data_IF_098737517258
#
_entry.id   IF_098737517258
#
_cell.length_a   1.000
_cell.length_b   1.000
_cell.length_c   1.000
_cell.angle_alpha   90.00
_cell.angle_beta   90.00
_cell.angle_gamma   90.00
#
_symmetry.space_group_name_H-M   'P 1'
#
loop_
_entity.id
_entity.type
_entity.pdbx_description
1 polymer ?
#
# COMPACT_ATOMS: atom_id res chain seq x y z
N UNK A 1 -13.46 -5.87 -2.65
CA UNK A 1 -14.45 -4.71 -2.40
C UNK A 1 -14.65 -4.79 -0.98
N UNK A 2 -15.12 -4.33 0.39
CA UNK A 2 -15.86 -4.89 1.43
C UNK A 2 -16.77 -4.40 1.03
N UNK A 3 -17.91 -5.25 1.63
CA UNK A 3 -19.47 -4.95 1.82
C UNK A 3 -19.69 -4.34 3.33
N UNK A 4 -21.08 -4.28 3.10
CA UNK A 4 -21.38 -3.35 4.40
C UNK A 4 -21.19 -4.05 5.78
N UNK A 5 -21.74 -5.60 5.55
CA UNK A 5 -21.30 -6.38 6.94
C UNK A 5 -19.59 -6.77 6.77
N UNK A 6 -18.58 -5.69 6.12
CA UNK A 6 -17.40 -6.17 6.69
C UNK A 6 -16.69 -7.02 6.02
N UNK A 7 -17.58 -7.99 5.01
CA UNK A 7 -16.99 -9.28 4.30
C UNK A 7 -16.28 -8.74 2.87
N UNK A 8 -15.14 -9.33 2.83
CA UNK A 8 -14.58 -9.41 1.16
C UNK A 8 -15.78 -9.77 -0.10
N UNK A 9 -15.52 -8.84 -0.82
CA UNK A 9 -16.33 -9.57 -2.30
C UNK A 9 -15.81 -9.02 -3.34
N UNK A 10 -15.13 -10.17 -4.29
CA UNK A 10 -14.79 -10.42 -5.56
C UNK A 10 -15.70 -9.38 -6.67
N UNK A 11 -15.23 -8.56 -7.31
CA UNK A 11 -16.12 -7.64 -8.72
C UNK A 11 -15.09 -6.99 -9.91
N UNK A 12 -14.04 -7.87 -9.79
CA UNK A 12 -13.55 -8.45 -11.15
C UNK A 12 -13.64 -9.53 -11.66
N UNK A 13 -14.28 -10.00 -13.25
CA UNK A 13 -14.37 -11.54 -13.24
C UNK A 13 -13.74 -11.16 -15.02
N UNK A 14 -13.07 -9.81 -15.48
CA UNK A 14 -13.10 -10.09 -17.25
C UNK A 14 -12.10 -11.23 -17.58
N UNK A 15 -11.38 -11.78 -16.50
CA UNK A 15 -10.12 -12.56 -16.95
C UNK A 15 -10.52 -14.02 -16.03
N UNK A 16 -12.20 -14.35 -15.89
CA UNK A 16 -12.34 -15.10 -15.20
C UNK A 16 -12.85 -15.93 -16.32
N UNK A 17 -13.21 -17.69 -16.29
CA UNK A 17 -12.80 -18.65 -17.46
C UNK A 17 -14.02 -19.97 -16.56
N UNK A 18 -14.73 -20.16 -17.64
CA UNK A 18 -14.99 -21.76 -17.24
C UNK A 18 -14.03 -22.63 -17.65
N UNK A 19 -13.66 -23.76 -16.98
CA UNK A 19 -12.54 -24.39 -17.85
C UNK A 19 -13.47 -25.75 -17.78
N UNK A 20 -13.84 -26.33 -18.80
CA UNK A 20 -14.08 -28.11 -18.74
C UNK A 20 -12.98 -28.72 -19.13
N UNK A 21 -13.26 -29.67 -18.23
CA UNK A 21 -12.32 -30.89 -18.57
C UNK A 21 -10.63 -30.65 -18.53
N UNK A 22 -10.33 -29.45 -17.59
CA UNK A 22 -8.89 -29.04 -17.55
C UNK A 22 -8.14 -28.44 -19.17
N UNK A 23 -8.94 -28.45 -20.33
CA UNK A 23 -8.74 -27.91 -21.34
C UNK A 23 -8.67 -26.31 -21.24
N UNK A 24 -7.57 -25.67 -21.03
CA UNK A 24 -7.19 -23.81 -22.11
C UNK A 24 -7.76 -23.42 -22.95
N UNK A 25 -8.78 -22.89 -23.08
CA UNK A 25 -9.72 -22.17 -23.85
C UNK A 25 -8.62 -21.75 -25.15
N UNK A 26 -8.59 -22.09 -26.32
CA UNK A 26 -7.56 -21.06 -26.83
C UNK A 26 -7.80 -19.49 -27.27
N UNK A 27 -8.84 -19.42 -26.85
CA UNK A 27 -9.23 -17.45 -26.75
C UNK A 27 -8.10 -17.28 -25.62
N UNK A 28 -8.11 -18.06 -24.65
CA UNK A 28 -7.26 -17.47 -23.57
C UNK A 28 -6.32 -17.61 -23.76
N UNK A 29 -5.43 -18.50 -24.77
CA UNK A 29 -4.21 -18.44 -24.87
C UNK A 29 -3.62 -17.19 -26.10
N UNK A 30 -4.97 -16.80 -26.93
CA UNK A 30 -4.49 -15.89 -27.49
C UNK A 30 -4.63 -14.48 -26.86
N UNK A 31 -5.82 -14.37 -25.72
CA UNK A 31 -5.35 -12.78 -25.13
C UNK A 31 -4.07 -12.86 -24.18
N UNK A 32 -3.49 -14.34 -23.72
CA UNK A 32 -2.86 -14.22 -22.80
C UNK A 32 -1.59 -14.00 -24.09
N UNK A 33 -1.37 -14.48 -25.08
CA UNK A 33 0.10 -14.23 -25.79
C UNK A 33 -0.09 -12.70 -26.31
N UNK A 34 -1.12 -11.95 -26.02
CA UNK A 34 -1.60 -10.95 -26.32
C UNK A 34 -0.73 -9.54 -25.39
N UNK A 35 -1.20 -10.75 -24.03
CA UNK A 35 -0.68 -9.67 -23.06
C UNK A 35 0.87 -10.37 -22.88
N UNK A 36 1.01 -11.33 -23.16
CA UNK A 36 2.61 -11.88 -23.14
C UNK A 36 3.61 -11.24 -23.91
N UNK A 37 3.11 -10.64 -25.55
CA UNK A 37 3.66 -9.44 -26.07
C UNK A 37 4.08 -8.01 -25.49
N UNK A 38 2.71 -7.67 -25.12
CA UNK A 38 3.11 -6.36 -24.00
C UNK A 38 4.16 -6.97 -22.62
N UNK A 39 4.35 -8.18 -22.77
CA UNK A 39 5.44 -7.97 -21.69
C UNK A 39 7.15 -8.44 -21.99
N UNK A 40 7.00 -8.65 -24.05
CA UNK A 40 8.11 -8.39 -24.22
C UNK A 40 9.49 -7.25 -24.21
N UNK A 41 10.16 -7.40 -23.30
CA UNK A 41 10.80 -6.27 -22.90
C UNK A 41 12.29 -6.71 -24.12
N UNK A 42 12.57 -5.89 -25.57
CA UNK A 42 13.83 -6.15 -25.94
C UNK A 42 14.93 -5.86 -24.92
N UNK A 43 16.05 -6.61 -24.91
CA UNK A 43 17.39 -6.31 -24.30
C UNK A 43 17.76 -4.90 -24.57
N UNK A 44 18.18 -4.33 -23.51
CA UNK A 44 18.59 -2.60 -23.74
C UNK A 44 17.48 -1.22 -23.95
N UNK A 45 16.12 -1.53 -23.63
CA UNK A 45 15.25 -0.38 -23.21
C UNK A 45 14.92 -0.34 -21.97
N UNK A 46 15.10 0.58 -21.67
CA UNK A 46 15.09 1.18 -20.11
C UNK A 46 13.33 1.41 -20.12
N UNK A 47 12.58 0.78 -20.32
CA UNK A 47 10.96 1.20 -20.07
C UNK A 47 10.46 2.08 -18.55
N UNK A 48 10.30 3.41 -18.92
CA UNK A 48 8.93 3.91 -18.29
C UNK A 48 8.23 2.91 -16.92
N UNK A 49 8.60 3.37 -15.42
CA UNK A 49 7.72 2.29 -14.60
C UNK A 49 6.40 3.04 -14.66
N UNK A 50 5.95 3.10 -15.74
CA UNK A 50 4.27 4.07 -16.33
C UNK A 50 3.49 3.13 -16.89
N UNK A 51 3.60 2.16 -18.02
CA UNK A 51 2.85 1.15 -19.11
C UNK A 51 2.28 -0.09 -18.47
N UNK A 52 2.93 -0.97 -17.55
CA UNK A 52 1.64 -1.83 -17.28
C UNK A 52 1.85 -2.00 -15.88
N UNK A 53 0.46 -1.82 -15.68
CA UNK A 53 0.02 -1.55 -13.85
C UNK A 53 -1.01 -2.44 -13.29
N UNK A 54 -0.81 -3.25 -12.40
CA UNK A 54 -1.38 -3.76 -11.74
C UNK A 54 -1.15 -5.54 -11.53
N UNK A 55 -0.73 -6.15 -12.26
CA UNK A 55 -0.94 -7.42 -12.60
C UNK A 55 0.03 -8.30 -12.98
N UNK A 56 1.22 -7.93 -13.30
CA UNK A 56 2.42 -8.74 -13.49
C UNK A 56 3.10 -9.45 -11.92
N UNK A 57 3.13 -8.49 -10.68
CA UNK A 57 3.10 -9.41 -9.88
C UNK A 57 2.59 -10.46 -8.96
N UNK A 58 1.59 -10.52 -9.49
CA UNK A 58 0.61 -11.91 -9.29
C UNK A 58 0.77 -12.61 -10.13
N UNK A 59 1.00 -12.94 -11.27
CA UNK A 59 1.64 -14.30 -12.39
C UNK A 59 2.39 -15.17 -11.68
N UNK A 60 1.73 -16.62 -12.20
CA UNK A 60 2.54 -17.52 -11.56
C UNK A 60 3.72 -17.57 -12.62
N UNK A 61 4.31 -18.77 -12.67
CA UNK A 61 5.71 -19.23 -12.98
C UNK A 61 5.25 -19.80 -14.80
N UNK A 62 4.14 -20.82 -14.48
CA UNK A 62 3.44 -22.04 -15.58
C UNK A 62 2.82 -20.70 -16.26
N UNK A 63 2.52 -19.65 -16.41
CA UNK A 63 1.71 -18.80 -17.24
C UNK A 63 2.97 -17.99 -17.81
N UNK A 64 4.04 -17.75 -17.22
CA UNK A 64 5.15 -17.09 -17.55
C UNK A 64 5.63 -17.94 -18.77
N UNK A 65 6.02 -19.05 -18.27
CA UNK A 65 6.45 -20.33 -19.21
C UNK A 65 5.74 -21.07 -20.22
N UNK A 66 4.13 -20.48 -20.85
CA UNK A 66 2.93 -21.28 -21.42
C UNK A 66 2.86 -22.51 -20.90
N UNK A 67 3.01 -23.08 -19.95
CA UNK A 67 2.74 -24.13 -19.57
C UNK A 67 1.17 -24.20 -19.26
N UNK A 68 0.29 -25.57 -19.21
CA UNK A 68 -1.00 -25.48 -19.27
C UNK A 68 -1.46 -24.70 -17.69
N UNK A 69 -2.46 -23.83 -17.95
CA UNK A 69 -2.49 -23.47 -16.66
C UNK A 69 -4.41 -23.61 -16.40
N UNK A 70 -3.69 -24.21 -14.86
CA UNK A 70 -4.69 -24.80 -13.89
C UNK A 70 -5.49 -24.09 -13.02
N UNK A 71 -6.30 -24.54 -12.25
CA UNK A 71 -6.73 -23.76 -11.18
C UNK A 71 -5.96 -23.42 -9.86
N UNK A 72 -5.09 -23.69 -10.29
CA UNK A 72 -3.63 -23.89 -9.36
C UNK A 72 -2.54 -22.52 -9.84
N UNK A 73 -3.12 -21.68 -10.69
CA UNK A 73 -2.93 -20.25 -10.88
C UNK A 73 -3.28 -19.31 -9.39
N UNK A 74 -4.49 -19.81 -9.70
CA UNK A 74 -5.38 -18.80 -8.05
C UNK A 74 -4.82 -18.95 -6.95
N UNK A 75 -3.82 -19.59 -6.88
CA UNK A 75 -3.60 -20.48 -5.31
C UNK A 75 -2.05 -20.01 -5.28
N UNK A 76 -1.47 -19.96 -6.47
CA UNK A 76 -0.20 -18.67 -6.29
C UNK A 76 -0.52 -17.43 -6.44
N UNK A 77 -1.55 -17.08 -6.90
CA UNK A 77 -2.07 -15.54 -6.18
C UNK A 77 -2.72 -14.93 -5.17
N UNK A 78 -3.03 -15.85 -4.48
CA UNK A 78 -3.44 -16.18 -2.98
C UNK A 78 -2.16 -16.24 -2.31
N UNK A 79 -1.32 -17.11 -2.36
CA UNK A 79 -0.01 -16.80 -1.81
C UNK A 79 0.38 -15.39 -1.84
N UNK A 80 0.94 -15.16 -3.14
CA UNK A 80 1.16 -13.19 -3.65
C UNK A 80 0.30 -12.55 -2.23
N UNK A 81 -1.21 -12.57 -2.32
CA UNK A 81 -2.36 -11.17 -1.39
C UNK A 81 -1.64 -11.90 -0.29
N UNK A 82 -1.66 -13.20 0.54
CA UNK A 82 -0.94 -13.50 1.75
C UNK A 82 -0.17 -13.18 2.54
N UNK A 83 1.19 -12.97 1.69
CA UNK A 83 2.37 -12.30 1.56
C UNK A 83 2.10 -10.55 2.01
N UNK A 84 1.38 -10.09 0.95
CA UNK A 84 1.29 -8.78 0.79
C UNK A 84 0.62 -7.84 1.95
N UNK A 85 -0.39 -8.71 2.37
CA UNK A 85 -1.14 -8.29 3.78
C UNK A 85 -0.45 -8.50 5.05
N UNK A 86 0.84 -9.05 4.85
CA UNK A 86 1.44 -9.12 6.06
C UNK A 86 2.74 -8.01 6.03
N UNK A 87 2.99 -7.70 4.67
CA UNK A 87 4.22 -6.63 4.37
C UNK A 87 3.64 -5.74 3.97
N UNK A 88 3.13 -5.17 2.88
CA UNK A 88 2.56 -4.52 2.49
C UNK A 88 3.35 -4.49 0.56
N UNK A 89 3.98 -5.25 0.30
CA UNK A 89 4.54 -5.45 -0.76
C UNK A 89 4.46 -6.99 -1.24
N UNK A 90 4.83 -7.46 -2.64
CA UNK A 90 4.64 -8.50 -3.20
C UNK A 90 6.43 -9.12 -2.97
N UNK A 91 6.31 -10.53 -3.18
CA UNK A 91 7.30 -11.63 -2.43
C UNK A 91 8.60 -11.37 -3.33
N UNK A 92 7.96 -10.98 -4.85
CA UNK A 92 8.78 -11.21 -6.21
C UNK A 92 8.54 -9.33 -6.73
N UNK A 93 9.86 -8.87 -5.66
CA UNK A 93 9.87 -7.51 -6.21
C UNK A 93 11.10 -7.28 -6.62
N UNK A 94 11.93 -6.58 -7.49
CA UNK A 94 13.35 -5.57 -7.70
C UNK A 94 13.24 -4.77 -8.74
N UNK A 95 14.47 -4.36 -8.83
CA UNK A 95 14.73 -2.94 -9.57
C UNK A 95 14.36 -2.70 -10.71
N UNK A 96 14.14 -4.07 -11.35
CA UNK A 96 13.55 -4.32 -13.30
C UNK A 96 12.34 -5.26 -13.64
N UNK A 97 11.59 -5.11 -14.19
CA UNK A 97 10.75 -6.27 -14.53
C UNK A 97 11.15 -7.89 -15.02
N UNK A 98 12.43 -7.76 -15.53
CA UNK A 98 12.46 -8.75 -16.27
C UNK A 98 13.40 -9.57 -14.49
N UNK A 99 14.49 -8.99 -13.97
CA UNK A 99 14.27 -9.27 -12.68
C UNK A 99 13.83 -9.99 -11.36
N UNK A 100 11.81 -9.21 -11.65
CA UNK A 100 10.60 -9.97 -11.09
C UNK A 100 10.75 -11.32 -11.82
N UNK A 101 10.49 -11.19 -13.01
CA UNK A 101 10.16 -12.55 -13.79
C UNK A 101 11.13 -13.49 -14.03
N UNK A 102 12.29 -13.59 -13.31
CA UNK A 102 13.30 -14.37 -13.18
C UNK A 102 12.89 -14.89 -11.61
N UNK A 103 12.82 -13.97 -10.64
CA UNK A 103 12.23 -14.21 -9.34
C UNK A 103 11.19 -15.03 -9.20
N UNK A 104 9.98 -14.65 -9.68
CA UNK A 104 8.47 -15.55 -10.15
C UNK A 104 9.00 -17.00 -10.84
N UNK A 105 9.77 -17.15 -12.07
CA UNK A 105 9.69 -18.53 -12.32
C UNK A 105 10.24 -19.03 -11.26
N UNK A 106 11.71 -18.70 -10.58
CA UNK A 106 12.78 -19.31 -10.24
C UNK A 106 12.32 -19.91 -8.50
N UNK A 107 11.01 -19.16 -8.30
CA UNK A 107 10.33 -19.29 -7.31
C UNK A 107 10.76 -18.76 -5.86
N UNK A 108 11.86 -17.73 -6.18
CA UNK A 108 13.11 -17.27 -5.38
C UNK A 108 12.15 -16.28 -4.33
N UNK A 109 11.38 -17.35 -2.81
CA UNK A 109 10.71 -16.39 -2.21
C UNK A 109 11.81 -16.15 -0.99
N UNK A 110 11.90 -15.08 -0.39
CA UNK A 110 12.24 -14.91 1.07
C UNK A 110 11.01 -13.98 1.66
N UNK A 111 10.99 -15.19 3.21
CA UNK A 111 9.96 -14.49 4.07
C UNK A 111 11.12 -14.01 5.34
N UNK A 112 10.37 -12.92 5.33
CA UNK A 112 10.75 -11.99 6.22
C UNK A 112 10.31 -12.13 7.82
N UNK A 113 10.92 -12.02 8.76
CA UNK A 113 10.64 -12.30 10.33
C UNK A 113 9.55 -12.12 10.91
N UNK A 114 9.11 -10.58 10.15
CA UNK A 114 7.67 -10.27 10.65
C UNK A 114 6.69 -10.54 10.20
N UNK A 115 6.95 -11.76 9.83
CA UNK A 115 5.89 -12.66 8.72
C UNK A 115 5.43 -13.81 10.28
N UNK A 116 4.57 -13.91 10.75
CA UNK A 116 4.34 -14.86 11.74
C UNK A 116 4.95 -16.49 11.56
N UNK A 117 4.95 -17.25 12.13
CA UNK A 117 5.81 -18.43 11.76
C UNK A 117 4.70 -19.36 10.86
N UNK A 118 3.30 -19.02 11.62
CA UNK A 118 2.01 -20.46 10.92
C UNK A 118 1.93 -19.68 9.88
N UNK A 119 1.74 -18.57 9.01
CA UNK A 119 1.46 -17.74 8.07
C UNK A 119 3.21 -17.67 7.29
N UNK A 120 3.91 -17.98 7.64
CA UNK A 120 5.03 -18.16 6.58
C UNK A 120 4.84 -19.34 6.04
N UNK A 121 4.78 -20.66 6.80
CA UNK A 121 4.65 -21.84 6.74
C UNK A 121 3.32 -22.14 5.71
N UNK A 122 2.32 -21.19 5.68
CA UNK A 122 1.53 -21.19 4.72
C UNK A 122 1.64 -20.99 3.23
N UNK A 123 2.10 -20.18 3.23
CA UNK A 123 2.42 -18.71 2.42
C UNK A 123 3.60 -19.61 1.57
N UNK A 124 4.60 -19.99 2.28
CA UNK A 124 6.23 -21.36 1.39
C UNK A 124 5.35 -22.50 0.81
N UNK A 125 4.13 -23.08 1.46
CA UNK A 125 3.63 -24.18 0.78
C UNK A 125 2.37 -23.92 -0.08
N UNK A 126 2.14 -22.43 -0.40
CA UNK A 126 1.55 -22.35 -1.79
C UNK A 126 2.08 -21.50 -2.69
N UNK A 127 2.96 -20.79 -2.50
CA UNK A 127 4.44 -20.09 -3.42
C UNK A 127 5.65 -21.31 -3.81
N UNK A 128 4.86 -22.28 -4.24
CA UNK A 128 5.92 -23.91 -4.86
C UNK A 128 5.33 -23.15 -6.28
N UNK A 129 7.10 -23.78 -6.74
CA UNK A 129 7.21 -23.88 -8.51
C UNK A 129 6.14 -24.54 -9.48
N UNK A 130 6.21 -26.02 -8.90
CA UNK A 130 5.31 -26.66 -9.78
C UNK A 130 3.87 -26.63 -9.32
N UNK A 131 2.95 -25.97 -10.07
CA UNK A 131 1.67 -26.12 -9.57
C UNK A 131 0.90 -27.15 -8.56
N UNK A 132 1.12 -28.45 -9.47
CA UNK A 132 0.20 -29.86 -8.31
C UNK A 132 1.28 -30.06 -6.83
N UNK A 133 2.32 -29.49 -6.63
CA UNK A 133 2.50 -29.73 -5.57
C UNK A 133 1.75 -28.51 -4.48
N UNK A 134 1.59 -27.59 -4.73
CA UNK A 134 1.20 -25.77 -4.17
C UNK A 134 0.10 -26.74 -3.00
N UNK A 135 -0.27 -26.22 -1.98
CA UNK A 135 -1.07 -26.53 -1.06
C UNK A 135 -2.43 -26.03 -1.20
N UNK A 136 -3.04 -26.78 -1.60
CA UNK A 136 -4.61 -26.82 -2.30
C UNK A 136 -4.79 -27.70 -3.57
N UNK A 137 -3.72 -27.79 -4.06
CA UNK A 137 -3.75 -28.37 -5.68
C UNK A 137 -4.56 -29.50 -5.87
N UNK A 138 -4.19 -30.42 -5.27
CA UNK A 138 -4.88 -31.59 -5.13
C UNK A 138 -5.92 -31.79 -4.01
N UNK A 139 -5.88 -30.87 -3.28
CA UNK A 139 -7.25 -30.53 -2.37
C UNK A 139 -7.38 -29.74 -1.73
N UNK A 140 -8.52 -28.89 -1.52
CA UNK A 140 -8.95 -27.72 -1.17
C UNK A 140 -9.28 -27.69 0.11
N UNK A 141 -9.56 -29.01 0.91
CA UNK A 141 -9.86 -29.50 2.36
C UNK A 141 -8.01 -29.43 2.98
N UNK A 142 -7.52 -29.78 2.37
CA UNK A 142 -5.69 -29.29 2.43
C UNK A 142 -5.48 -27.57 2.95
N UNK A 143 -5.77 -26.85 1.58
CA UNK A 143 -5.54 -25.95 2.63
C UNK A 143 -6.07 -25.11 3.69
N UNK A 144 -7.56 -25.64 3.60
CA UNK A 144 -8.66 -25.08 4.13
C UNK A 144 -8.07 -25.44 5.83
N UNK A 145 -7.97 -26.82 5.63
CA UNK A 145 -7.44 -27.45 7.24
C UNK A 145 -5.87 -26.92 7.66
N UNK A 146 -4.99 -25.71 7.09
CA UNK A 146 -3.61 -25.96 7.58
C UNK A 146 -3.77 -24.69 8.78
N UNK A 147 -2.91 -25.18 9.83
CA UNK A 147 -3.04 -24.26 11.15
C UNK A 147 -3.40 -22.83 11.06
N UNK A 148 -3.01 -22.05 9.95
CA UNK A 148 -3.45 -20.96 9.92
C UNK A 148 -4.68 -20.68 9.83
N UNK A 149 -5.84 -21.40 9.69
CA UNK A 149 -6.63 -20.94 9.42
C UNK A 149 -7.55 -21.57 10.98
N UNK A 150 -7.02 -21.77 11.97
CA UNK A 150 -7.48 -22.28 13.20
C UNK A 150 -8.70 -21.80 13.33
N UNK A 151 -9.57 -21.95 13.89
CA UNK A 151 -10.89 -21.34 14.06
C UNK A 151 -11.90 -20.88 13.41
N UNK A 152 -11.16 -21.20 11.82
CA UNK A 152 -12.34 -20.59 10.49
C UNK A 152 -13.46 -22.27 10.66
N UNK A 153 -14.73 -21.57 10.43
CA UNK A 153 -15.73 -22.47 10.47
C UNK A 153 -16.35 -22.07 8.61
N UNK A 154 -15.57 -23.16 8.18
CA UNK A 154 -16.08 -22.68 6.54
C UNK A 154 -17.15 -22.97 5.78
N UNK A 155 -18.35 -23.96 6.58
CA UNK A 155 -19.33 -23.57 5.55
C UNK A 155 -20.53 -22.30 6.88
N UNK A 156 -19.89 -22.05 7.70
CA UNK A 156 -20.59 -20.97 8.22
C UNK A 156 -19.91 -19.48 8.11
N UNK A 157 -18.59 -19.60 6.92
CA UNK A 157 -17.63 -18.25 7.00
C UNK A 157 -18.74 -16.70 6.74
N UNK A 158 -19.74 -17.08 6.21
CA UNK A 158 -20.36 -15.64 5.63
C UNK A 158 -21.36 -15.31 7.02
N UNK A 159 -21.55 -16.09 7.89
CA UNK A 159 -22.41 -15.84 9.30
C UNK A 159 -21.51 -15.44 10.37
N UNK A 160 -19.97 -15.87 10.36
CA UNK A 160 -19.00 -15.15 11.09
C UNK A 160 -18.68 -14.43 10.90
N UNK A 161 -18.48 -13.61 12.42
CA UNK A 161 -17.96 -11.90 11.99
C UNK A 161 -16.75 -11.55 11.36
N UNK A 162 -16.42 -10.98 10.21
CA UNK A 162 -15.30 -10.40 9.76
C UNK A 162 -14.30 -9.73 10.77
N UNK A 163 -13.10 -10.01 10.47
CA UNK A 163 -12.16 -9.33 11.10
C UNK A 163 -12.44 -7.83 11.58
N UNK A 164 -12.92 -7.13 12.22
CA UNK A 164 -12.59 -5.98 11.73
C UNK A 164 -11.70 -4.92 11.43
N UNK A 165 -11.80 -4.16 10.51
CA UNK A 165 -11.04 -3.23 10.41
C UNK A 165 -10.41 -2.78 12.04
N UNK A 166 -9.12 -2.90 12.53
CA UNK A 166 -8.55 -2.37 13.50
C UNK A 166 -8.55 -0.65 12.76
N UNK A 167 -9.69 -0.09 12.64
CA UNK A 167 -9.42 1.81 12.78
C UNK A 167 -8.75 1.51 14.37
N UNK A 168 -7.35 1.54 13.89
CA UNK A 168 -7.09 2.11 15.50
C UNK A 168 -7.37 3.20 15.52
N UNK A 169 -8.85 3.49 15.99
CA UNK A 169 -8.88 4.90 16.23
C UNK A 169 -7.82 5.47 17.10
N UNK A 170 -7.15 6.24 16.49
CA UNK A 170 -6.17 7.35 16.90
C UNK A 170 -7.00 7.41 18.30
N UNK A 171 -6.94 6.68 19.63
CA UNK A 171 -7.38 7.65 20.91
C UNK A 171 -7.71 8.94 20.45
N UNK A 172 -8.83 9.55 20.59
CA UNK A 172 -8.99 10.83 20.11
C UNK A 172 -7.55 11.82 21.54
N UNK A 173 -6.60 12.11 20.55
CA UNK A 173 -5.59 12.39 21.50
C UNK A 173 -5.68 13.78 22.30
N UNK A 174 -6.31 13.63 22.84
CA UNK A 174 -6.17 14.34 24.13
C UNK A 174 -4.60 14.53 24.53
N UNK A 175 -4.06 15.43 23.77
CA UNK A 175 -2.79 16.34 24.25
C UNK A 175 -2.16 15.13 25.20
N UNK A 176 -1.49 14.00 24.43
CA UNK A 176 -0.67 13.15 25.44
C UNK A 176 0.77 14.01 24.43
N UNK A 177 1.44 14.70 25.48
CA UNK A 177 3.22 15.10 25.71
C UNK A 177 3.67 13.71 25.92
N UNK A 178 4.45 13.51 24.99
CA UNK A 178 5.98 12.48 24.33
C UNK A 178 6.82 12.74 25.92
N UNK A 179 6.80 11.34 26.45
CA UNK A 179 7.62 11.37 28.04
C UNK A 179 9.22 11.41 27.75
N UNK A 180 9.94 10.84 26.11
CA UNK A 180 10.77 10.50 25.69
C UNK A 180 11.71 11.16 24.65
N UNK A 181 11.68 12.36 24.62
CA UNK A 181 12.68 12.96 23.26
C UNK A 181 14.07 13.76 24.39
N UNK A 182 15.06 12.65 24.65
CA UNK A 182 16.21 13.23 24.96
C UNK A 182 17.05 13.00 23.92
N UNK A 183 16.98 13.92 23.21
CA UNK A 183 18.12 14.69 22.16
C UNK A 183 18.59 15.86 22.36
N UNK A 184 19.04 16.81 23.19
CA UNK A 184 19.80 17.63 23.23
C UNK A 184 19.02 19.12 22.80
N UNK A 185 19.41 19.64 23.94
CA UNK A 185 18.41 20.98 23.96
C UNK A 185 16.68 21.43 23.85
N UNK A 186 16.63 21.34 25.01
CA UNK A 186 15.07 22.34 25.48
C UNK A 186 14.67 23.79 24.37
N UNK A 187 14.54 23.65 23.65
CA UNK A 187 13.54 24.65 22.36
C UNK A 187 12.03 24.72 22.75
N UNK A 188 11.17 25.22 23.38
CA UNK A 188 10.00 25.26 23.54
C UNK A 188 9.89 26.30 21.68
N UNK A 189 8.95 25.55 21.59
CA UNK A 189 8.00 25.77 20.45
C UNK A 189 8.14 24.79 19.07
N UNK A 190 6.68 24.16 18.98
CA UNK A 190 6.17 24.48 17.19
C UNK A 190 4.90 23.86 17.48
N UNK A 191 3.73 24.15 17.38
CA UNK A 191 2.48 23.98 16.98
C UNK A 191 2.60 22.37 16.41
N UNK A 192 2.34 21.24 16.57
CA UNK A 192 2.02 19.88 15.85
C UNK A 192 0.45 19.82 15.26
N UNK A 193 -0.01 20.16 14.19
CA UNK A 193 -1.18 19.53 13.61
C UNK A 193 -1.42 18.42 12.87
N UNK A 194 -2.14 17.28 13.47
CA UNK A 194 -2.30 16.00 13.12
C UNK A 194 -3.04 15.59 12.56
N UNK A 195 -2.96 14.35 11.74
CA UNK A 195 -4.00 13.68 10.68
C UNK A 195 -3.78 12.75 10.05
N UNK A 196 -4.69 11.77 9.95
CA UNK A 196 -4.52 9.92 8.98
C UNK A 196 -4.76 10.93 8.15
N UNK A 197 -3.92 10.11 6.72
CA UNK A 197 -4.13 10.40 5.39
C UNK A 197 -3.77 8.95 4.71
N UNK A 198 -5.11 9.05 3.64
CA UNK A 198 -4.82 8.10 2.86
C UNK A 198 -3.75 8.03 1.66
N UNK A 199 -2.74 7.57 1.79
CA UNK A 199 -1.84 7.97 0.24
C UNK A 199 -1.85 6.50 -0.02
N UNK A 200 -2.30 6.85 -1.34
CA UNK A 200 -2.34 5.48 -2.35
C UNK A 200 -1.45 5.18 -2.79
N UNK A 201 -0.33 3.76 -2.60
CA UNK A 201 0.11 3.26 -3.01
C UNK A 201 0.12 2.23 -4.18
N UNK A 202 0.64 2.42 -5.59
CA UNK A 202 0.10 1.55 -6.73
C UNK A 202 -1.22 1.77 -6.95
N UNK A 203 -1.74 0.88 -7.31
CA UNK A 203 -3.00 0.33 -7.99
C UNK A 203 -4.64 0.39 -7.36
N UNK A 204 -3.97 0.16 -5.88
CA UNK A 204 -5.54 -0.54 -5.51
C UNK A 204 -5.12 -0.56 -3.50
N UNK A 205 -3.99 0.21 -3.07
CA UNK A 205 -3.78 -0.03 -1.82
C UNK A 205 -3.42 1.22 -1.41
N UNK A 206 -4.53 1.78 -0.37
CA UNK A 206 -4.13 2.69 0.48
C UNK A 206 -3.26 2.51 1.57
N UNK A 207 -2.46 3.21 2.35
CA UNK A 207 -2.10 3.41 3.20
C UNK A 207 -1.95 4.39 4.26
N UNK A 208 -2.69 4.32 5.11
CA UNK A 208 -2.74 5.64 6.55
C UNK A 208 -1.16 5.69 6.45
N UNK A 209 -1.09 7.65 6.55
CA UNK A 209 0.04 7.66 7.44
C UNK A 209 -0.33 8.87 8.13
N UNK A 210 0.70 9.51 8.54
CA UNK A 210 0.59 10.53 9.79
C UNK A 210 1.06 11.85 9.45
N UNK A 211 -0.19 12.37 8.81
CA UNK A 211 0.61 14.03 8.37
C UNK A 211 0.26 14.79 9.26
N UNK A 212 1.70 15.87 9.93
CA UNK A 212 2.18 16.20 10.69
C UNK A 212 2.83 18.01 9.95
N UNK A 213 1.73 18.98 10.79
CA UNK A 213 2.09 20.28 10.20
C UNK A 213 2.97 20.51 11.63
N UNK A 214 4.24 21.01 11.16
CA UNK A 214 5.17 21.22 11.63
C UNK A 214 5.55 22.35 11.43
N UNK A 215 5.69 23.44 12.99
CA UNK A 215 6.23 24.48 12.73
C UNK A 215 7.99 24.71 12.65
N UNK A 216 8.51 25.35 11.71
CA UNK A 216 9.71 25.87 11.62
C UNK A 216 10.60 26.96 12.41
N UNK A 217 12.00 26.95 12.32
CA UNK A 217 12.29 28.04 12.56
C UNK A 217 12.04 29.25 11.40
N UNK A 218 12.29 28.75 10.59
CA UNK A 218 12.22 29.75 9.30
C UNK A 218 10.78 29.55 7.98
N UNK A 219 10.11 28.15 8.47
CA UNK A 219 9.00 27.75 7.67
C UNK A 219 8.23 26.82 8.50
N UNK A 220 7.19 26.65 7.59
CA UNK A 220 6.03 25.64 8.08
C UNK A 220 6.52 24.61 7.08
N UNK A 221 6.28 23.39 7.73
CA UNK A 221 6.35 22.14 6.44
C UNK A 221 5.14 21.00 7.32
N UNK A 222 4.68 20.17 6.20
CA UNK A 222 4.40 19.18 6.40
C UNK A 222 5.11 17.98 6.50
N UNK A 223 4.64 17.25 7.03
CA UNK A 223 5.30 15.97 7.14
C UNK A 223 4.54 14.48 7.12
N UNK A 224 4.89 13.61 6.85
CA UNK A 224 3.94 12.62 6.50
C UNK A 224 5.20 11.28 7.37
N UNK A 225 4.27 10.37 8.20
CA UNK A 225 5.07 9.64 8.91
C UNK A 225 4.22 8.12 8.41
N UNK A 226 4.91 6.77 8.74
CA UNK A 226 4.26 5.95 8.50
C UNK A 226 4.36 5.46 9.93
N UNK A 227 3.26 5.51 10.40
CA UNK A 227 2.38 5.21 12.14
C UNK A 227 2.78 4.06 12.58
N UNK A 228 3.19 2.60 11.89
CA UNK A 228 3.83 1.67 12.20
C UNK A 228 5.52 1.80 13.01
N UNK A 229 6.28 2.30 12.06
CA UNK A 229 7.92 2.47 12.06
C UNK A 229 7.87 3.77 12.50
N UNK A 230 7.08 4.69 12.87
CA UNK A 230 7.65 6.22 12.93
C UNK A 230 8.58 6.82 12.18
N UNK A 231 9.12 6.39 10.78
CA UNK A 231 9.90 6.99 10.00
C UNK A 231 9.31 7.56 9.08
N UNK A 232 9.38 9.06 9.13
CA UNK A 232 9.47 10.03 8.21
C UNK A 232 9.58 9.55 6.51
N UNK A 233 8.27 9.31 5.92
CA UNK A 233 8.23 8.85 4.54
C UNK A 233 8.73 10.27 3.72
N UNK A 234 7.87 11.61 4.00
CA UNK A 234 7.96 12.76 2.93
C UNK A 234 7.79 14.10 3.82
N UNK A 235 8.56 14.88 3.59
CA UNK A 235 8.57 16.06 4.39
C UNK A 235 8.13 17.27 2.63
N UNK A 236 7.22 18.02 2.93
CA UNK A 236 7.28 19.54 2.27
C UNK A 236 7.62 20.73 2.70
N UNK A 237 8.45 21.21 2.56
CA UNK A 237 8.27 23.08 3.36
C UNK A 237 7.36 24.12 3.20
N UNK A 238 6.68 24.66 3.50
CA UNK A 238 5.75 25.58 3.08
C UNK A 238 6.26 26.93 2.88
N UNK A 239 7.24 26.72 2.45
CA UNK A 239 7.68 28.17 1.12
C UNK A 239 7.14 28.84 0.66
N UNK A 240 6.98 30.31 0.01
CA UNK A 240 6.44 31.30 -0.45
C UNK A 240 6.39 30.50 -1.90
N UNK A 241 5.07 30.42 -2.71
CA UNK A 241 5.38 29.95 -4.33
C UNK A 241 4.79 28.27 -4.02
N UNK A 242 4.30 28.07 -2.60
CA UNK A 242 3.68 26.62 -2.42
C UNK A 242 2.52 26.81 -1.98
N UNK A 243 1.32 26.22 -2.91
CA UNK A 243 -0.18 26.40 -2.47
C UNK A 243 -0.82 25.19 -1.82
N UNK A 244 -1.51 25.41 -1.09
CA UNK A 244 -1.92 24.52 -0.15
C UNK A 244 -3.83 24.31 -0.64
N UNK A 245 -4.43 24.07 -1.59
CA UNK A 245 -5.94 23.62 -1.15
C UNK A 245 -6.61 22.19 -1.88
N UNK A 246 -8.10 22.57 -1.65
CA UNK A 246 -8.90 21.79 -1.89
C UNK A 246 -9.58 21.65 -3.27
N UNK A 247 -9.52 21.03 -3.86
CA UNK A 247 -10.25 20.72 -5.32
C UNK A 247 -11.81 20.57 -5.29
N UNK A 248 -11.99 19.31 -4.17
CA UNK A 248 -13.10 18.56 -3.88
C UNK A 248 -13.00 18.02 -2.65
N UNK A 249 -14.51 17.97 -1.79
CA UNK A 249 -14.19 17.56 -0.49
C UNK A 249 -13.55 16.42 -0.50
N UNK A 250 -12.61 16.07 0.23
CA UNK A 250 -12.00 14.81 1.21
C UNK A 250 -10.91 14.86 -0.09
N UNK A 251 -10.24 15.62 -0.81
CA UNK A 251 -8.96 16.14 -1.43
C UNK A 251 -8.40 17.34 -1.09
N UNK A 252 -6.54 17.15 -0.37
CA UNK A 252 -5.87 18.08 -0.78
C UNK A 252 -4.93 18.14 -1.66
N UNK A 253 -4.79 18.85 -2.52
CA UNK A 253 -3.56 19.74 -3.31
C UNK A 253 -2.96 20.27 -3.11
N UNK A 254 -1.60 20.30 -2.43
CA UNK A 254 0.06 20.52 -2.10
C UNK A 254 0.38 20.92 -3.61
N UNK A 255 0.66 21.74 -4.35
CA UNK A 255 1.57 22.58 -5.51
C UNK A 255 2.96 22.93 -4.85
N UNK A 256 4.25 22.51 -5.05
CA UNK A 256 5.39 23.07 -4.87
C UNK A 256 5.76 23.90 -5.75
N UNK A 257 6.85 24.93 -5.33
CA UNK A 257 7.30 26.38 -6.16
C UNK A 257 7.89 25.81 -7.66
N UNK A 258 7.77 24.49 -8.21
CA UNK A 258 8.37 24.16 -9.27
C UNK A 258 6.64 23.61 -9.74
N UNK A 259 5.27 24.08 -9.44
CA UNK A 259 3.70 23.25 -9.73
C UNK A 259 3.79 22.03 -9.85
N UNK A 260 4.98 21.29 -9.41
CA UNK A 260 5.03 19.57 -8.98
C UNK A 260 3.37 19.03 -7.65
N UNK A 261 2.47 18.87 -8.24
CA UNK A 261 1.50 18.07 -7.41
C UNK A 261 1.66 16.98 -6.51
N UNK A 262 1.02 17.32 -5.05
CA UNK A 262 1.03 16.19 -4.15
C UNK A 262 -0.60 16.37 -3.92
N UNK A 263 -1.08 14.87 -4.15
CA UNK A 263 -2.45 14.57 -3.79
C UNK A 263 -2.80 13.95 -2.51
N UNK A 264 -3.90 14.47 -1.60
CA UNK A 264 -3.65 13.58 -0.24
C UNK A 264 -5.23 13.76 0.08
N UNK A 265 -5.47 12.67 -0.14
CA UNK A 265 -6.79 11.86 0.13
C UNK A 265 -7.26 11.25 1.63
N UNK A 266 -8.67 11.55 1.77
CA UNK A 266 -9.17 11.13 2.89
C UNK A 266 -8.52 11.07 4.19
N UNK A 267 -8.64 12.92 4.60
CA UNK A 267 -8.18 13.30 5.74
C UNK A 267 -9.24 13.29 6.84
N UNK A 268 -8.95 12.30 8.32
CA UNK A 268 -10.10 12.58 9.03
C UNK A 268 -10.31 13.93 9.86
N UNK A 269 -9.75 14.47 9.54
CA UNK A 269 -10.44 16.31 9.85
C UNK A 269 -10.71 16.83 8.41
N UNK A 270 -12.08 17.45 8.93
CA UNK A 270 -12.08 18.24 7.29
C UNK A 270 -11.13 19.18 6.92
N UNK A 271 -10.63 19.20 5.46
CA UNK A 271 -9.71 19.54 4.95
C UNK A 271 -9.64 21.24 4.97
N UNK A 272 -10.73 21.74 5.27
CA UNK A 272 -11.36 23.03 5.69
C UNK A 272 -10.53 23.62 7.10
N UNK A 273 -10.53 23.00 8.03
CA UNK A 273 -9.76 22.87 9.27
C UNK A 273 -8.07 22.87 9.02
N UNK A 274 -7.87 22.28 8.25
CA UNK A 274 -6.33 21.91 7.42
C UNK A 274 -5.80 23.14 7.14
N UNK A 275 -6.55 23.59 6.18
CA UNK A 275 -6.67 24.84 5.43
C UNK A 275 -6.28 26.18 6.07
N UNK A 276 -7.61 26.33 7.23
CA UNK A 276 -7.23 27.01 7.70
C UNK A 276 -5.96 27.20 9.22
N UNK A 277 -5.83 25.72 9.77
CA UNK A 277 -4.90 26.09 10.37
C UNK A 277 -3.49 26.21 9.71
N UNK A 278 -3.17 25.45 8.64
CA UNK A 278 -2.27 26.17 7.53
C UNK A 278 -1.82 27.90 7.69
N UNK A 279 -3.19 28.38 6.88
CA UNK A 279 -3.05 29.66 7.09
C UNK A 279 -2.88 31.01 8.04
N UNK A 280 -3.28 30.17 9.68
CA UNK A 280 -3.23 30.90 10.61
C UNK A 280 -1.90 30.57 11.18
N UNK A 281 -1.46 29.64 10.45
CA UNK A 281 0.20 29.49 11.18
C UNK A 281 1.00 29.97 10.03
N UNK A 282 0.94 30.18 8.90
CA UNK A 282 1.31 31.45 7.65
C UNK A 282 1.55 32.93 8.35
N UNK A 283 0.51 32.92 8.78
CA UNK A 283 -0.01 34.68 9.42
C UNK A 283 1.22 34.67 11.07
N UNK A 284 1.00 34.00 11.80
CA UNK A 284 1.84 33.37 12.78
C UNK A 284 3.08 33.61 12.72
N UNK A 285 3.90 33.14 11.73
CA UNK A 285 5.07 32.97 11.00
C UNK A 285 5.53 34.10 10.21
N UNK A 286 4.80 34.77 9.67
CA UNK A 286 5.07 36.18 9.15
C UNK A 286 5.20 37.22 10.20
N UNK A 287 4.35 37.31 11.84
CA UNK A 287 4.21 38.46 12.41
C UNK A 287 5.49 37.79 13.09
N UNK A 288 6.43 36.93 13.55
CA UNK A 288 7.24 36.79 14.39
C UNK A 288 8.13 37.00 13.37
N UNK A 289 8.47 37.24 12.46
CA UNK A 289 9.97 37.27 11.62
C UNK A 289 9.45 39.04 11.64
N UNK A 290 8.69 40.14 11.04
CA UNK A 290 8.44 40.97 11.69
C UNK A 290 9.12 41.99 13.01
N UNK A 291 8.63 40.91 13.79
CA UNK A 291 8.91 40.70 15.60
C UNK A 291 10.48 40.89 15.63
N UNK A 292 11.01 40.33 14.82
CA UNK A 292 12.36 40.46 15.05
C UNK A 292 13.01 40.61 14.45
N UNK A 293 13.04 41.37 13.18
CA UNK A 293 13.59 42.57 12.72
C UNK A 293 13.12 43.81 12.87
N UNK A 294 12.19 44.41 13.68
CA UNK A 294 12.27 45.47 14.98
C UNK A 294 13.06 45.70 16.07
N UNK A 295 13.94 44.41 16.32
CA UNK A 295 14.25 44.50 17.36
C UNK A 295 15.68 45.44 17.11
N UNK A 296 15.97 46.20 17.60
CA UNK A 296 17.46 46.77 17.70
C UNK A 296 18.45 45.85 18.07
N UNK A 297 19.73 45.94 17.22
CA UNK A 297 21.20 45.14 18.36
C UNK A 297 21.00 45.78 19.93
#
# INVERSE_FOLDING_TARGET
MLSKNGHLKLIDFGTSMVVHENKVPTEFLQKYKQIKSSFQIQEGSFINRASFVGTAEYVSPEMLEEEPCEYAVDLWALGIICFKMFTGVTPFNDSTQYLVFQNVKNAQLRIPDSIPKVAADLIQKILVRKPSDRLGSQSMNDLKSHPFFKGIQWDKLFQMQPPQPKVVSVKSVEKSIDPDLELGRKRKSKLKFYGVVQYKIGWFIYRPLDLVLIEGKEYMKLALYDPETEKCQFKIKLVEGVSVFSPKKGYMVIKDQNNKKFQIKEVEHSIDKWLEVIEKSRKNLIKKKEKRQEKPL
#
